data_IF_588585133618
#
_entry.id   IF_588585133618
#
_cell.length_a   1.000
_cell.length_b   1.000
_cell.length_c   1.000
_cell.angle_alpha   90.00
_cell.angle_beta   90.00
_cell.angle_gamma   90.00
#
_symmetry.space_group_name_H-M   'P 1'
#
loop_
_entity.id
_entity.type
_entity.pdbx_description
1 polymer ?
#
# COMPACT_ATOMS: atom_id res chain seq x y z
N UNK A 1 24.77 -1.12 12.08
CA UNK A 1 23.12 -0.98 12.12
C UNK A 1 23.26 -2.23 10.99
N UNK A 2 22.54 -3.12 11.01
CA UNK A 2 22.46 -4.22 10.36
C UNK A 2 21.05 -3.87 9.30
N UNK A 3 21.10 -3.76 8.41
CA UNK A 3 20.53 -3.06 6.88
C UNK A 3 20.29 -4.43 5.82
N UNK A 4 19.98 -5.46 6.40
CA UNK A 4 20.16 -6.75 5.20
C UNK A 4 18.61 -7.25 5.42
N UNK A 5 17.89 -7.34 5.87
CA UNK A 5 16.84 -7.82 6.18
C UNK A 5 15.28 -6.95 5.96
N UNK A 6 15.15 -5.89 5.83
CA UNK A 6 14.13 -5.11 5.07
C UNK A 6 13.52 -5.50 3.50
N UNK A 7 14.27 -5.41 3.00
CA UNK A 7 14.05 -5.37 1.35
C UNK A 7 13.44 -6.51 1.26
N UNK A 8 13.29 -8.05 1.35
CA UNK A 8 12.58 -8.51 0.97
C UNK A 8 10.68 -8.53 1.34
N UNK A 9 10.38 -8.19 2.50
CA UNK A 9 8.90 -8.09 2.90
C UNK A 9 8.69 -6.73 2.83
N UNK A 10 9.32 -5.73 2.37
CA UNK A 10 8.81 -4.42 1.63
C UNK A 10 8.32 -4.67 0.21
N UNK A 11 9.37 -5.23 -0.83
CA UNK A 11 9.86 -5.64 -1.99
C UNK A 11 8.31 -6.87 -2.30
N UNK A 12 8.23 -7.48 -1.09
CA UNK A 12 6.47 -8.83 -1.48
C UNK A 12 5.47 -7.65 -1.32
N UNK A 13 5.50 -6.82 -0.49
CA UNK A 13 4.39 -5.82 -0.10
C UNK A 13 4.23 -5.07 -1.18
N UNK A 14 5.32 -4.48 -1.83
CA UNK A 14 4.71 -3.70 -2.91
C UNK A 14 4.21 -4.86 -4.65
N UNK A 15 4.96 -6.45 -4.37
CA UNK A 15 4.56 -6.97 -5.37
C UNK A 15 2.89 -7.44 -5.16
N UNK A 16 2.67 -7.91 -3.89
CA UNK A 16 1.11 -7.98 -3.58
C UNK A 16 0.34 -7.01 -3.91
N UNK A 17 0.67 -5.49 -3.43
CA UNK A 17 -0.07 -4.28 -4.03
C UNK A 17 0.01 -4.53 -5.84
N UNK A 18 0.76 -4.53 -5.99
CA UNK A 18 0.87 -4.53 -7.58
C UNK A 18 -0.27 -5.76 -8.37
N UNK A 19 0.03 -7.02 -7.56
CA UNK A 19 -1.00 -7.88 -7.94
C UNK A 19 -2.58 -7.56 -7.76
N UNK A 20 -3.10 -6.75 -7.15
CA UNK A 20 -4.09 -6.40 -6.39
C UNK A 20 -4.86 -5.27 -7.22
N UNK A 21 -4.20 -4.28 -8.04
CA UNK A 21 -4.36 -3.13 -8.86
C UNK A 21 -5.41 -3.14 -9.87
N UNK A 22 -5.70 -4.13 -10.84
CA UNK A 22 -6.97 -4.39 -11.63
C UNK A 22 -8.36 -4.53 -10.36
N UNK A 23 -7.99 -4.67 -9.66
CA UNK A 23 -9.00 -5.45 -8.49
C UNK A 23 -9.62 -3.90 -7.70
N UNK A 24 -8.68 -2.72 -7.52
CA UNK A 24 -9.10 -1.95 -6.59
C UNK A 24 -8.36 -2.16 -5.69
N UNK A 25 -7.32 -2.56 -5.30
CA UNK A 25 -6.60 -3.59 -3.98
C UNK A 25 -7.13 -4.44 -3.25
N UNK A 26 -6.16 -4.91 -2.42
CA UNK A 26 -6.26 -6.06 -1.58
C UNK A 26 -7.66 -5.71 -0.32
N UNK A 27 -7.92 -6.97 -0.61
CA UNK A 27 -9.29 -7.06 1.27
C UNK A 27 -7.97 -7.27 1.95
N UNK A 28 -9.30 -6.80 3.32
CA UNK A 28 -9.03 -6.90 4.83
C UNK A 28 -8.10 -8.50 5.28
N UNK A 29 -9.08 -9.53 4.74
CA UNK A 29 -9.21 -10.89 5.10
C UNK A 29 -7.19 -11.43 4.39
N UNK A 30 -7.48 -11.01 2.90
CA UNK A 30 -6.31 -11.37 2.50
C UNK A 30 -4.66 -10.75 3.33
N UNK A 31 -4.94 -9.45 3.64
CA UNK A 31 -3.73 -8.47 4.28
C UNK A 31 -3.45 -9.19 5.95
N UNK A 32 -4.13 -9.30 6.15
CA UNK A 32 -4.44 -9.97 7.47
C UNK A 32 -3.65 -11.37 7.09
N UNK A 33 -4.20 -12.20 6.59
CA UNK A 33 -3.29 -13.88 6.10
C UNK A 33 -1.96 -13.32 5.64
N UNK A 34 -1.43 -12.67 4.84
CA UNK A 34 -0.22 -12.40 4.17
C UNK A 34 0.98 -11.71 4.91
N UNK A 35 0.50 -10.62 5.94
CA UNK A 35 0.79 -9.87 6.77
C UNK A 35 0.79 -9.81 7.95
N UNK A 36 0.05 -10.06 8.01
CA UNK A 36 -0.75 -10.16 10.20
C UNK A 36 -0.92 -8.72 10.41
N UNK A 37 -1.07 -8.16 9.55
CA UNK A 37 -1.39 -6.58 9.66
C UNK A 37 -3.13 -6.21 9.35
N UNK A 38 -3.52 -5.11 9.96
CA UNK A 38 -4.87 -4.50 9.32
C UNK A 38 -3.95 -3.74 8.41
N UNK A 39 -5.50 -3.43 7.10
CA UNK A 39 -5.77 -2.75 5.96
C UNK A 39 -5.04 -1.50 6.81
N UNK A 40 -5.31 -0.72 7.50
CA UNK A 40 -4.73 0.71 7.70
C UNK A 40 -3.28 0.56 7.59
N UNK A 41 -3.10 -0.56 8.56
CA UNK A 41 -1.06 -0.22 8.54
C UNK A 41 -0.81 -0.65 7.42
N UNK A 42 -1.03 -1.60 6.65
CA UNK A 42 -0.74 -2.28 5.47
C UNK A 42 -1.04 -0.65 4.67
N UNK A 43 -1.73 0.21 4.14
CA UNK A 43 -1.61 1.40 3.56
C UNK A 43 -0.83 2.16 3.91
N UNK A 44 -0.71 2.62 5.47
CA UNK A 44 0.87 3.51 5.87
C UNK A 44 1.90 3.35 5.54
N UNK A 45 1.80 1.59 5.70
CA UNK A 45 3.58 1.21 4.89
C UNK A 45 3.71 1.63 3.30
N UNK A 46 2.61 0.85 2.95
CA UNK A 46 2.79 1.07 1.36
C UNK A 46 2.85 2.28 1.08
N UNK A 47 1.93 3.16 1.71
CA UNK A 47 2.77 4.80 1.17
C UNK A 47 3.84 5.42 1.17
N UNK A 48 4.55 4.57 2.39
CA UNK A 48 5.66 5.03 3.03
C UNK A 48 7.04 4.40 1.94
N UNK A 49 6.48 3.02 1.67
CA UNK A 49 7.45 2.21 0.81
C UNK A 49 7.52 2.80 -0.73
N UNK A 50 5.82 3.72 -1.62
CA UNK A 50 5.86 4.38 -2.88
C UNK A 50 6.68 5.35 -2.35
N UNK A 51 6.97 6.06 -1.95
CA UNK A 51 7.50 7.77 -1.45
C UNK A 51 9.22 7.18 -1.13
N UNK A 52 9.58 5.92 -0.73
CA UNK A 52 10.76 5.67 -0.41
C UNK A 52 11.55 5.33 -2.04
N UNK A 53 12.93 5.13 -1.55
CA UNK A 53 13.91 4.58 -2.89
C UNK A 53 13.60 3.27 -3.63
N UNK A 54 12.75 2.67 -2.07
CA UNK A 54 12.92 0.84 -2.50
C UNK A 54 12.19 0.62 -3.91
N UNK A 55 11.06 1.85 -3.54
CA UNK A 55 10.14 2.07 -4.95
C UNK A 55 10.87 1.85 -6.76
N UNK A 56 12.29 1.81 -7.29
CA UNK A 56 13.34 1.78 -8.18
C UNK A 56 13.36 0.24 -8.80
N UNK A 57 12.24 -0.75 -8.00
CA UNK A 57 11.80 -1.86 -8.62
C UNK A 57 10.26 -1.94 -9.37
N UNK A 58 9.40 -1.12 -9.14
CA UNK A 58 8.48 -0.47 -9.26
C UNK A 58 7.78 0.17 -10.31
N UNK A 59 7.31 0.06 -11.51
CA UNK A 59 6.99 1.17 -13.03
C UNK A 59 6.32 2.48 -12.02
N UNK A 60 6.72 3.23 -12.28
CA UNK A 60 6.21 4.72 -12.18
C UNK A 60 4.96 4.47 -12.02
N UNK A 61 3.87 4.13 -13.38
CA UNK A 61 2.78 4.64 -14.03
C UNK A 61 1.89 3.45 -12.64
N UNK A 62 2.53 2.31 -11.65
CA UNK A 62 1.91 1.50 -11.06
C UNK A 62 2.16 2.07 -9.78
N UNK A 63 3.20 2.55 -9.58
CA UNK A 63 2.89 3.68 -8.40
C UNK A 63 2.05 5.18 -8.36
N UNK A 64 1.83 5.63 -9.05
CA UNK A 64 1.24 6.69 -9.68
C UNK A 64 -0.12 5.63 -8.91
N UNK A 65 -0.71 4.76 -9.68
CA UNK A 65 -2.38 4.19 -9.38
C UNK A 65 -2.15 4.06 -8.12
N UNK A 66 -1.13 3.10 -7.39
CA UNK A 66 -1.33 2.96 -6.51
C UNK A 66 -1.93 3.91 -5.19
N UNK A 67 -1.01 4.70 -5.72
CA UNK A 67 -1.36 6.17 -5.18
C UNK A 67 -2.57 6.82 -5.00
N UNK A 68 -3.21 6.48 -6.29
CA UNK A 68 -4.24 7.05 -6.16
C UNK A 68 -5.49 6.41 -5.33
N UNK A 69 -5.62 5.12 -5.75
CA UNK A 69 -6.02 4.11 -4.74
C UNK A 69 -6.12 4.31 -3.81
N UNK A 70 -5.27 4.60 -3.34
CA UNK A 70 -4.91 4.80 -1.56
C UNK A 70 -5.44 6.49 -0.93
N UNK A 71 -5.55 7.28 -1.79
CA UNK A 71 -6.00 8.36 -1.65
C UNK A 71 -7.70 8.75 -1.91
N UNK A 72 -8.39 7.73 -2.78
CA UNK A 72 -9.28 7.77 -3.27
C UNK A 72 -10.21 6.65 -1.81
N UNK A 73 -9.26 5.55 -1.42
CA UNK A 73 -9.81 4.73 -0.26
C UNK A 73 -9.90 5.91 1.62
N UNK A 74 -8.64 6.64 1.17
CA UNK A 74 -9.04 7.36 2.99
C UNK A 74 -9.71 8.44 2.70
N UNK A 75 -10.37 8.93 1.31
CA UNK A 75 -11.84 9.96 0.87
C UNK A 75 -12.38 8.99 0.88
N UNK A 76 -12.92 7.65 0.98
CA UNK A 76 -14.00 7.25 0.96
C UNK A 76 -14.19 6.84 2.33
N UNK A 77 -13.35 6.30 2.90
CA UNK A 77 -13.02 6.36 4.86
C UNK A 77 -13.86 7.37 5.79
N UNK A 78 -13.30 8.81 4.94
CA UNK A 78 -13.51 9.91 5.59
C UNK A 78 -14.93 10.41 4.89
N UNK A 79 -16.08 9.91 5.73
CA UNK A 79 -17.70 10.74 5.40
C UNK A 79 -17.58 11.37 5.99
N UNK A 80 -17.82 12.84 5.14
CA UNK A 80 -18.19 14.18 5.38
C UNK A 80 -18.60 14.33 6.64
N UNK A 81 -17.35 14.77 7.63
CA UNK A 81 -17.26 14.94 8.95
C UNK A 81 -17.24 16.65 9.08
N UNK A 82 -17.83 17.19 7.74
CA UNK A 82 -17.45 19.24 7.38
C UNK A 82 -18.41 19.36 6.62
N UNK A 83 -20.22 19.32 7.43
CA UNK A 83 -20.64 21.01 7.26
C UNK A 83 -21.08 21.43 8.01
N UNK A 84 -20.95 22.27 8.35
CA UNK A 84 -21.89 23.35 9.08
C UNK A 84 -23.62 23.87 8.82
#
# INVERSE_FOLDING_TARGET
MDMSRVDGFDSSMLEFARRWLPFGGPRAGDILVEFGMTVTQYELRLLALIDSTDSRTMPEADRAKLRAQLVERDSNRRPHLAQP
#
